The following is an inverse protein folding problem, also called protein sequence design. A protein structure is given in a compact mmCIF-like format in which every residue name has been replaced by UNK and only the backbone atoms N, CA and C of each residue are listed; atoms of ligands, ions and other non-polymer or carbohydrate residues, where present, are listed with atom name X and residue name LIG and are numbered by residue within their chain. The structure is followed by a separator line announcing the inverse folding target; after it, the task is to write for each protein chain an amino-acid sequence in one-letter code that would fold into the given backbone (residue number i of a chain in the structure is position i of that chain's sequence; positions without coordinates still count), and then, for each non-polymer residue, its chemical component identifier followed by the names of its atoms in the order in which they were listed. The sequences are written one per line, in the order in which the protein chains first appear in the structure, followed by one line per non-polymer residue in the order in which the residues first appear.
data_IF_535085176716
#
_entry.id   IF_535085176716
#
_cell.length_a   1.000
_cell.length_b   1.000
_cell.length_c   1.000
_cell.angle_alpha   90.00
_cell.angle_beta   90.00
_cell.angle_gamma   90.00
#
_symmetry.space_group_name_H-M   'P 1'
#
loop_
_entity.id
_entity.type
_entity.pdbx_description
1 polymer ?
#
# COMPACT_ATOMS: atom_id res chain seq x y z
N UNK A 1 -0.36 8.37 16.97
CA UNK A 1 1.19 8.07 16.09
C UNK A 1 0.79 6.23 15.86
N UNK A 2 1.20 5.47 16.39
CA UNK A 2 0.81 3.66 15.89
C UNK A 2 -0.50 3.76 15.70
N UNK A 3 -1.48 4.27 16.01
CA UNK A 3 -2.59 4.32 16.14
C UNK A 3 -3.63 4.96 14.73
N UNK A 4 -2.85 5.87 14.55
CA UNK A 4 -3.11 6.63 13.29
C UNK A 4 -2.46 5.97 12.16
N UNK A 5 -1.74 5.26 12.27
CA UNK A 5 -0.93 4.59 11.12
C UNK A 5 -1.16 3.14 11.18
N UNK A 6 -2.57 2.59 11.38
CA UNK A 6 -3.01 1.48 12.11
C UNK A 6 -4.15 1.84 11.12
N UNK A 7 -4.98 2.65 11.45
CA UNK A 7 -6.58 3.22 11.15
C UNK A 7 -6.09 3.86 9.59
N UNK A 8 -5.20 4.23 9.05
CA UNK A 8 -4.67 4.93 7.42
C UNK A 8 -4.39 3.20 7.05
N UNK A 9 -3.65 2.23 7.30
CA UNK A 9 -3.08 1.14 6.82
C UNK A 9 -4.61 0.08 6.35
N UNK A 10 -5.91 0.15 7.39
CA UNK A 10 -6.53 -0.42 7.20
C UNK A 10 -7.75 0.12 6.41
N UNK A 11 -7.44 1.64 5.77
CA UNK A 11 -8.46 2.09 5.08
C UNK A 11 -7.43 1.76 3.49
N UNK A 12 -6.37 2.31 3.37
CA UNK A 12 -5.26 1.71 2.01
C UNK A 12 -6.05 0.17 1.86
N UNK A 13 -6.04 -0.91 2.73
CA UNK A 13 -6.01 -2.54 2.60
C UNK A 13 -7.91 -2.21 1.59
N UNK A 14 -8.49 -1.72 2.58
CA UNK A 14 -9.92 -1.55 2.05
C UNK A 14 -10.07 -0.96 0.93
N UNK A 15 -9.53 -0.03 0.34
CA UNK A 15 -9.88 1.00 -1.07
C UNK A 15 -9.09 0.07 -2.33
N UNK A 16 -7.57 -0.84 -1.32
CA UNK A 16 -7.14 -1.37 -2.38
C UNK A 16 -8.00 -2.96 -2.76
N UNK A 17 -8.51 -2.92 -1.88
CA UNK A 17 -9.55 -4.67 -2.37
C UNK A 17 -10.30 -4.51 -3.26
N UNK A 18 -11.40 -3.05 -2.86
CA UNK A 18 -12.42 -1.60 -4.27
C UNK A 18 -11.89 -1.87 -5.15
N UNK A 19 -10.70 -1.69 -5.26
CA UNK A 19 -10.31 -0.93 -6.40
C UNK A 19 -9.46 -2.26 -7.22
N UNK A 20 -8.72 -2.87 -6.73
CA UNK A 20 -7.33 -3.82 -7.16
C UNK A 20 -7.93 -5.89 -7.33
N UNK A 21 -9.03 -5.76 -6.20
CA UNK A 21 -9.15 -6.85 -5.60
C UNK A 21 -9.40 -8.30 -6.48
N UNK A 22 -9.70 -7.43 -7.70
CA UNK A 22 -10.77 -8.38 -8.91
C UNK A 22 -9.50 -8.83 -9.40
N UNK A 23 -8.29 -7.88 -9.43
CA UNK A 23 -6.86 -8.64 -10.35
C UNK A 23 -6.20 -9.12 -9.35
N UNK A 24 -5.82 -8.99 -8.24
CA UNK A 24 -4.61 -9.31 -7.23
C UNK A 24 -4.96 -10.48 -7.03
N UNK A 25 -5.37 -11.89 -8.16
CA UNK A 25 -5.64 -13.17 -8.05
C UNK A 25 -3.93 -13.99 -7.63
N UNK A 26 -2.81 -13.55 -7.46
CA UNK A 26 -1.56 -14.12 -7.22
C UNK A 26 -0.55 -13.50 -6.43
N UNK A 27 0.02 -13.83 -5.72
CA UNK A 27 1.09 -13.61 -4.86
C UNK A 27 2.37 -12.56 -5.78
N UNK A 28 2.22 -12.92 -7.15
CA UNK A 28 3.18 -12.12 -8.33
C UNK A 28 2.76 -10.80 -8.24
N UNK A 29 0.98 -10.46 -8.67
CA UNK A 29 0.55 -9.89 -9.02
C UNK A 29 0.41 -8.35 -7.95
N UNK A 30 0.42 -8.58 -6.43
CA UNK A 30 0.38 -8.05 -5.13
C UNK A 30 2.24 -7.63 -4.86
N UNK A 31 2.94 -8.77 -5.38
CA UNK A 31 4.27 -8.04 -5.63
C UNK A 31 4.67 -7.06 -6.26
N UNK A 32 3.88 -7.67 -7.75
CA UNK A 32 4.06 -6.16 -8.54
C UNK A 32 3.24 -4.81 -8.10
N UNK A 33 2.12 -4.95 -7.25
CA UNK A 33 1.63 -4.01 -6.91
C UNK A 33 2.51 -3.13 -5.88
N UNK A 34 3.03 -4.08 -4.81
CA UNK A 34 4.68 -3.19 -3.82
C UNK A 34 5.59 -2.64 -4.38
N UNK A 35 6.04 -3.22 -5.66
CA UNK A 35 7.23 -2.68 -6.29
C UNK A 35 6.21 -0.98 -6.71
N UNK A 36 5.63 -0.61 -7.60
CA UNK A 36 4.93 0.66 -8.05
C UNK A 36 4.55 1.31 -6.86
N UNK A 37 4.00 0.87 -5.41
CA UNK A 37 3.82 1.79 -4.56
C UNK A 37 5.35 2.16 -4.07
N UNK A 38 5.71 1.42 -4.14
CA UNK A 38 7.33 2.10 -3.19
C UNK A 38 7.69 2.99 -4.66
N UNK A 39 7.98 2.90 -6.29
CA UNK A 39 8.30 4.19 -6.64
C UNK A 39 7.42 5.30 -6.52
N UNK A 40 6.16 5.45 -5.79
CA UNK A 40 5.11 6.90 -5.47
C UNK A 40 5.83 6.78 -4.03
N UNK A 41 6.13 6.18 -3.07
CA UNK A 41 7.15 6.95 -2.06
C UNK A 41 8.19 7.55 -2.68
N UNK A 42 8.75 6.88 -3.37
CA UNK A 42 10.38 7.69 -3.70
C UNK A 42 9.88 8.63 -4.77
N UNK A 43 8.86 8.69 -5.46
CA UNK A 43 8.25 9.97 -5.92
C UNK A 43 7.81 10.89 -5.19
N UNK A 44 6.82 10.86 -4.31
CA UNK A 44 6.54 11.80 -3.38
C UNK A 44 7.24 12.38 -2.46
N UNK A 45 8.79 11.69 -2.22
CA UNK A 45 9.64 11.89 -1.78
C UNK A 45 10.80 13.11 -2.39
N UNK A 46 11.04 12.81 -3.61
CA UNK A 46 11.89 13.21 -4.68
C UNK A 46 10.62 14.58 -4.52
N UNK A 47 9.63 14.77 -5.03
CA UNK A 47 9.28 16.52 -5.53
C UNK A 47 8.65 16.48 -4.27
N UNK A 48 9.15 16.27 -3.06
CA UNK A 48 8.43 17.05 -2.04
C UNK A 48 7.08 17.66 -1.63
N UNK A 49 6.51 16.33 -2.14
CA UNK A 49 4.89 16.01 -1.61
C UNK A 49 4.33 16.67 -0.12
N UNK A 50 5.16 16.66 0.54
CA UNK A 50 4.87 16.56 2.18
C UNK A 50 4.77 15.49 2.60
N UNK A 51 4.78 15.59 4.12
CA UNK A 51 4.70 14.18 5.03
C UNK A 51 3.29 13.44 4.91
N UNK A 52 2.27 14.02 4.45
CA UNK A 52 1.03 13.41 4.46
C UNK A 52 0.91 12.46 3.29
N UNK A 53 1.28 12.66 2.27
CA UNK A 53 1.34 11.80 0.87
C UNK A 53 2.58 11.22 1.37
N UNK A 54 3.70 11.30 1.32
CA UNK A 54 4.89 10.27 1.95
C UNK A 54 3.97 9.26 2.74
N UNK A 55 3.34 9.57 4.14
CA UNK A 55 2.61 8.51 4.50
C UNK A 55 1.65 7.68 4.22
N UNK A 56 1.16 7.96 3.09
CA UNK A 56 -0.05 7.14 2.54
C UNK A 56 0.46 6.16 2.10
N UNK A 57 1.33 6.97 0.57
CA UNK A 57 2.11 5.71 -0.27
C UNK A 57 2.63 5.10 0.69
N UNK A 58 3.22 5.02 1.84
CA UNK A 58 4.16 3.98 2.91
C UNK A 58 2.82 2.96 3.34
N UNK A 59 1.45 3.89 3.59
CA UNK A 59 0.40 2.62 4.11
C UNK A 59 -0.38 2.09 3.42
N UNK A 60 0.07 2.69 1.75
CA UNK A 60 -0.62 1.49 1.06
C UNK A 60 0.50 0.54 0.54
N UNK A 61 1.82 0.45 0.76
CA UNK A 61 2.60 -0.48 0.76
C UNK A 61 2.58 -1.77 1.75
N UNK A 62 2.23 -0.97 2.78
CA UNK A 62 2.21 -1.84 4.09
C UNK A 62 0.64 -2.82 3.39
N UNK A 63 -0.42 -1.94 3.01
CA UNK A 63 -1.64 -2.32 2.53
C UNK A 63 -1.85 -3.60 1.88
N UNK A 64 -0.61 -3.51 0.43
CA UNK A 64 -0.42 -4.61 -0.22
C UNK A 64 0.14 -5.69 0.63
N UNK A 65 1.03 -5.48 1.62
CA UNK A 65 1.94 -6.83 2.01
C UNK A 65 1.43 -7.48 2.77
N UNK A 66 0.42 -7.00 3.54
CA UNK A 66 -0.51 -7.91 4.52
C UNK A 66 -1.43 -8.14 3.92
N UNK A 67 -2.07 -8.05 2.51
CA UNK A 67 -2.60 -8.74 1.76
C UNK A 67 -2.03 -10.21 0.75
N UNK A 68 -0.88 -10.01 0.34
CA UNK A 68 -0.01 -10.96 0.05
C UNK A 68 0.77 -11.54 1.27
N UNK A 69 0.54 -11.16 2.50
CA UNK A 69 1.15 -12.06 3.75
C UNK A 69 -0.20 -13.35 3.84
N UNK A 70 -1.83 -12.45 3.59
CA UNK A 70 -2.79 -13.66 3.60
C UNK A 70 -2.57 -14.49 2.87
N UNK A 71 -2.54 -14.10 1.25
CA UNK A 71 -2.20 -15.03 0.26
C UNK A 71 -1.50 -16.27 0.66
N UNK A 72 -0.30 -16.16 0.72
CA UNK A 72 0.67 -16.77 1.26
C UNK A 72 0.53 -17.79 2.42
N UNK A 73 -0.70 -17.73 2.68
CA UNK A 73 -0.79 -18.20 4.51
C UNK A 73 -1.09 -19.38 4.06
#
# INVERSE_FOLDING_TARGET
MLRELIDRVDTEIVKGREKWGSVDRTPVDLMIAVQEEIGEVAHAINHHEGADRVNQEIAQVIGILSRLYEMAK
#
